data_IF_396481605891
#
_entry.id   IF_396481605891
#
_cell.length_a   1.000
_cell.length_b   1.000
_cell.length_c   1.000
_cell.angle_alpha   90.00
_cell.angle_beta   90.00
_cell.angle_gamma   90.00
#
_symmetry.space_group_name_H-M   'P 1'
#
loop_
_entity.id
_entity.type
_entity.pdbx_description
1 polymer ?
#
# COMPACT_ATOMS: atom_id res chain seq x y z
N UNK A 1 -26.24 -14.70 -6.75
CA UNK A 1 -25.62 -14.40 -5.77
C UNK A 1 -25.84 -14.98 -4.25
N UNK A 2 -25.35 -15.93 -3.65
CA UNK A 2 -26.21 -16.37 -2.29
C UNK A 2 -24.72 -15.95 -0.98
N UNK A 3 -23.61 -15.49 -1.57
CA UNK A 3 -23.06 -15.34 -0.10
C UNK A 3 -22.97 -14.11 0.56
N UNK A 4 -23.17 -13.64 1.49
CA UNK A 4 -23.27 -12.69 1.99
C UNK A 4 -22.38 -11.63 2.14
N UNK A 5 -23.29 -10.37 2.01
CA UNK A 5 -22.72 -8.76 1.55
C UNK A 5 -22.00 -8.31 2.97
N UNK A 6 -21.21 -8.35 3.55
CA UNK A 6 -20.35 -7.45 4.92
C UNK A 6 -20.19 -6.30 4.69
N UNK A 7 -20.70 -5.19 5.81
CA UNK A 7 -20.15 -3.69 5.62
C UNK A 7 -19.43 -3.90 7.02
N UNK A 8 -18.79 -3.23 6.89
CA UNK A 8 -17.59 -2.25 7.76
C UNK A 8 -17.70 -1.00 8.76
N UNK A 9 -17.75 -1.25 9.88
CA UNK A 9 -17.70 0.46 10.46
C UNK A 9 -16.44 0.06 11.26
N UNK A 10 -15.99 1.41 11.13
CA UNK A 10 -14.48 1.70 12.11
C UNK A 10 -14.90 2.65 13.03
N UNK A 11 -14.76 2.35 14.91
CA UNK A 11 -14.85 3.10 15.48
C UNK A 11 -13.72 3.19 16.07
N UNK A 12 -12.62 3.63 15.53
CA UNK A 12 -11.58 4.25 16.24
C UNK A 12 -11.22 3.06 17.18
N UNK A 13 -11.08 3.79 18.16
CA UNK A 13 -10.24 2.36 19.51
C UNK A 13 -11.21 1.33 19.82
N UNK A 14 -12.37 1.73 19.43
CA UNK A 14 -13.81 0.54 19.95
C UNK A 14 -13.84 -0.82 19.40
N UNK A 15 -12.88 -0.55 18.29
CA UNK A 15 -12.86 -1.56 17.09
C UNK A 15 -13.90 -1.47 15.68
N UNK A 16 -13.82 -3.00 15.70
CA UNK A 16 -14.55 -2.41 13.46
C UNK A 16 -16.15 -3.40 14.24
N UNK A 17 -17.20 -2.86 13.58
CA UNK A 17 -18.32 -3.60 13.38
C UNK A 17 -19.08 -3.97 12.21
N UNK A 18 -19.26 -5.30 12.14
CA UNK A 18 -19.67 -5.70 11.29
C UNK A 18 -20.91 -6.27 10.52
N UNK A 19 -21.65 -5.81 9.86
CA UNK A 19 -23.07 -6.39 9.71
C UNK A 19 -23.35 -6.83 8.62
N UNK A 20 -24.42 -7.97 8.60
CA UNK A 20 -24.37 -8.79 7.35
C UNK A 20 -25.90 -8.21 6.79
N UNK A 21 -25.42 -7.85 5.35
CA UNK A 21 -26.77 -7.73 4.53
C UNK A 21 -27.20 -8.72 3.51
N UNK A 22 -28.22 -9.07 3.21
CA UNK A 22 -28.64 -9.92 2.26
C UNK A 22 -28.64 -9.28 1.04
N UNK A 23 -28.07 -10.06 -0.24
CA UNK A 23 -27.20 -9.66 -1.19
C UNK A 23 -28.85 -9.17 -2.05
N UNK A 24 -29.48 -9.82 -1.89
CA UNK A 24 -31.11 -9.04 -2.57
C UNK A 24 -31.17 -8.16 -2.48
N UNK A 25 -31.05 -7.22 -1.22
CA UNK A 25 -31.38 -6.05 -1.21
C UNK A 25 -30.47 -5.24 -2.10
N UNK A 26 -29.40 -5.42 -2.46
CA UNK A 26 -28.92 -4.60 -3.93
C UNK A 26 -29.09 -5.27 -5.18
N UNK A 27 -29.88 -6.22 -5.04
CA UNK A 27 -30.29 -7.08 -6.95
C UNK A 27 -31.37 -6.09 -7.88
N UNK A 28 -30.63 -5.80 -8.85
CA UNK A 28 -31.00 -5.06 -10.03
C UNK A 28 -31.81 -5.96 -10.36
N UNK A 29 -33.49 -5.84 -11.30
CA UNK A 29 -33.80 -6.38 -12.40
C UNK A 29 -33.46 -6.85 -13.99
N UNK A 30 -33.16 -7.71 -13.89
CA UNK A 30 -32.30 -7.51 -15.58
C UNK A 30 -33.14 -7.79 -16.43
N UNK A 31 -33.47 -7.20 -17.51
CA UNK A 31 -34.39 -7.71 -18.74
C UNK A 31 -34.04 -8.37 -19.54
N UNK A 32 -35.33 -9.03 -20.30
CA UNK A 32 -35.43 -10.49 -21.20
C UNK A 32 -33.98 -10.46 -21.70
N UNK A 33 -33.66 -9.53 -22.43
CA UNK A 33 -32.24 -9.08 -23.38
C UNK A 33 -31.05 -9.14 -22.27
N UNK A 34 -30.48 -9.83 -21.14
CA UNK A 34 -30.05 -9.75 -20.12
C UNK A 34 -29.24 -8.63 -19.85
N UNK A 35 -29.89 -7.41 -20.02
CA UNK A 35 -29.49 -5.81 -19.58
C UNK A 35 -30.03 -5.67 -18.13
N UNK A 36 -28.78 -5.39 -17.22
CA UNK A 36 -29.02 -4.86 -16.07
C UNK A 36 -29.77 -3.20 -15.99
N UNK A 37 -31.12 -3.78 -15.41
CA UNK A 37 -31.46 -2.25 -15.19
C UNK A 37 -30.91 -1.12 -14.17
N UNK A 38 -30.81 0.14 -14.37
CA UNK A 38 -30.33 0.77 -13.53
C UNK A 38 -31.05 0.82 -11.83
N UNK A 39 -30.11 1.21 -10.89
CA UNK A 39 -30.68 1.45 -9.64
C UNK A 39 -31.62 2.36 -9.87
N UNK A 40 -32.64 2.70 -9.21
CA UNK A 40 -33.54 4.00 -9.01
C UNK A 40 -33.37 5.00 -8.05
N UNK A 41 -33.55 5.87 -7.74
CA UNK A 41 -33.10 6.60 -6.58
C UNK A 41 -33.72 6.59 -5.21
N UNK A 42 -34.49 5.64 -5.04
CA UNK A 42 -34.53 5.07 -3.78
C UNK A 42 -36.44 5.55 -3.75
N UNK A 43 -36.70 4.76 -2.85
CA UNK A 43 -37.97 5.49 -1.99
C UNK A 43 -37.96 6.09 -0.69
N UNK A 44 -36.68 6.09 -0.33
CA UNK A 44 -36.43 7.37 0.81
C UNK A 44 -35.28 7.29 0.86
N UNK A 45 -34.75 8.34 1.85
CA UNK A 45 -33.23 8.83 2.26
C UNK A 45 -31.98 7.91 2.12
N UNK A 46 -32.95 6.45 3.18
CA UNK A 46 -31.65 5.44 2.90
C UNK A 46 -31.56 4.61 1.48
N UNK A 47 -32.55 4.61 0.79
CA UNK A 47 -32.18 3.91 -0.31
C UNK A 47 -31.24 4.57 -1.51
N UNK A 48 -31.50 5.70 -1.20
CA UNK A 48 -30.91 6.91 -2.06
C UNK A 48 -29.20 6.87 -1.53
N UNK A 49 -28.46 6.67 -0.62
CA UNK A 49 -27.83 6.86 0.10
C UNK A 49 -26.81 5.50 -0.05
N UNK A 50 -27.84 4.34 -0.28
CA UNK A 50 -27.73 3.19 -0.94
C UNK A 50 -27.37 3.02 -2.21
N UNK A 51 -27.71 3.84 -3.03
CA UNK A 51 -27.79 3.74 -4.26
C UNK A 51 -26.15 4.94 -4.61
N UNK A 52 -25.98 5.84 -4.27
CA UNK A 52 -25.12 6.69 -3.97
C UNK A 52 -23.85 5.68 -4.00
N UNK A 53 -23.61 5.22 -3.06
CA UNK A 53 -22.35 4.37 -2.43
C UNK A 53 -22.15 3.19 -3.47
N UNK A 54 -23.04 2.25 -3.73
CA UNK A 54 -23.46 1.56 -4.84
C UNK A 54 -22.87 1.68 -6.31
N UNK A 55 -23.08 3.04 -6.86
CA UNK A 55 -22.42 3.97 -7.94
C UNK A 55 -21.32 4.48 -7.99
N UNK A 56 -21.01 5.17 -6.57
CA UNK A 56 -19.23 5.24 -6.23
C UNK A 56 -18.66 3.75 -6.37
N UNK A 57 -19.08 2.76 -5.50
CA UNK A 57 -18.04 1.57 -5.33
C UNK A 57 -18.17 0.86 -6.95
N UNK A 58 -19.35 1.13 -8.17
CA UNK A 58 -18.78 0.41 -9.29
C UNK A 58 -17.94 1.40 -10.53
N UNK A 59 -18.14 2.59 -9.82
CA UNK A 59 -16.79 3.70 -10.48
C UNK A 59 -15.83 3.22 -10.42
N UNK A 60 -15.33 2.77 -9.05
CA UNK A 60 -14.15 2.49 -8.46
C UNK A 60 -13.67 1.04 -9.10
N UNK A 61 -14.70 0.68 -9.38
CA UNK A 61 -14.30 -1.31 -9.40
C UNK A 61 -13.61 -1.28 -11.33
N UNK A 62 -14.83 -0.05 -11.90
CA UNK A 62 -14.88 -0.05 -12.95
C UNK A 62 -13.42 0.69 -13.59
N UNK A 63 -12.61 1.62 -12.69
CA UNK A 63 -11.77 2.51 -13.15
C UNK A 63 -10.55 1.39 -13.10
N UNK A 64 -10.47 0.91 -11.51
CA UNK A 64 -9.59 -0.43 -11.32
C UNK A 64 -9.34 -1.55 -12.43
N UNK A 65 -10.46 -1.85 -12.70
CA UNK A 65 -10.03 -2.70 -13.86
C UNK A 65 -9.64 -2.08 -15.38
N UNK A 66 -10.12 -1.27 -15.38
CA UNK A 66 -9.42 -0.57 -16.92
C UNK A 66 -7.79 0.11 -16.09
N UNK A 67 -7.36 -0.01 -14.83
CA UNK A 67 -5.93 0.73 -14.74
C UNK A 67 -5.27 0.29 -13.81
N UNK A 68 -5.50 -0.82 -13.09
CA UNK A 68 -5.08 -1.45 -12.54
C UNK A 68 -4.39 -3.16 -12.93
N UNK A 69 -3.29 -3.52 -12.98
CA UNK A 69 -2.10 -4.38 -13.65
C UNK A 69 -2.51 -5.77 -12.98
N UNK A 70 -3.04 -6.52 -13.89
CA UNK A 70 -3.37 -7.49 -13.25
C UNK A 70 -1.94 -8.85 -13.11
N UNK A 71 -1.75 -8.83 -11.67
CA UNK A 71 -0.32 -9.83 -11.85
C UNK A 71 -0.85 -11.35 -12.26
N UNK A 72 -0.20 -12.05 -13.40
CA UNK A 72 -0.66 -13.20 -13.61
C UNK A 72 -0.88 -14.40 -12.94
N UNK A 73 0.59 -14.69 -12.16
CA UNK A 73 0.72 -15.15 -11.60
C UNK A 73 0.10 -15.26 -9.52
N UNK A 74 -0.69 -14.22 -9.73
CA UNK A 74 -1.43 -14.23 -8.21
C UNK A 74 -2.55 -15.19 -8.07
N UNK A 75 -2.13 -16.01 -7.24
CA UNK A 75 -2.72 -17.45 -6.97
C UNK A 75 -3.65 -17.06 -6.10
N UNK A 76 -4.81 -17.98 -6.32
CA UNK A 76 -6.49 -17.57 -5.80
C UNK A 76 -5.70 -17.23 -4.06
N UNK A 77 -6.51 -16.26 -3.60
CA UNK A 77 -6.83 -16.37 -1.97
C UNK A 77 -7.36 -16.90 -1.65
N UNK A 78 -6.54 -18.03 -1.15
CA UNK A 78 -6.60 -19.07 0.25
C UNK A 78 -7.89 -18.19 1.42
N UNK A 79 -9.44 -18.73 1.65
CA UNK A 79 -9.95 -17.91 1.77
C UNK A 79 -9.80 -17.95 3.83
N UNK A 80 -9.76 -16.59 3.97
CA UNK A 80 -9.13 -16.01 5.08
C UNK A 80 -10.08 -17.37 6.29
N UNK A 81 -9.72 -18.06 7.56
CA UNK A 81 -10.65 -19.22 8.25
C UNK A 81 -11.00 -18.47 9.34
N UNK A 82 -10.70 -16.86 9.02
CA UNK A 82 -11.95 -16.23 10.54
C UNK A 82 -12.74 -15.19 9.88
N UNK A 83 -13.29 -15.09 11.37
CA UNK A 83 -14.45 -13.95 10.91
C UNK A 83 -14.11 -12.75 10.89
N UNK A 84 -12.85 -12.33 10.51
CA UNK A 84 -12.28 -10.95 10.49
C UNK A 84 -11.83 -11.11 9.06
N UNK A 85 -11.84 -10.10 8.12
CA UNK A 85 -11.51 -10.11 6.92
C UNK A 85 -10.34 -9.41 7.24
N UNK A 86 -9.07 -10.36 6.38
CA UNK A 86 -7.96 -9.41 6.32
C UNK A 86 -7.29 -9.00 5.40
N UNK A 87 -8.24 -8.82 4.48
CA UNK A 87 -8.06 -8.01 3.75
C UNK A 87 -9.17 -6.46 3.67
N UNK A 88 -9.81 -6.23 4.47
CA UNK A 88 -10.35 -4.96 4.77
C UNK A 88 -9.30 -3.94 5.31
N UNK A 89 -9.00 -2.59 4.51
CA UNK A 89 -8.34 -1.52 5.01
C UNK A 89 -8.68 -0.49 5.60
N UNK A 90 -8.14 -0.74 7.06
CA UNK A 90 -8.82 0.12 7.97
C UNK A 90 -7.84 1.37 8.57
N UNK A 91 -7.31 1.45 7.94
CA UNK A 91 -5.95 3.19 8.56
C UNK A 91 -5.29 3.60 6.89
N UNK A 92 -5.20 4.10 6.67
CA UNK A 92 -4.51 4.81 4.94
C UNK A 92 -3.99 6.06 5.75
N UNK A 93 -2.41 6.39 5.47
CA UNK A 93 -2.11 7.28 5.77
C UNK A 93 -1.20 7.41 4.47
N UNK A 94 -0.60 9.18 3.43
CA UNK A 94 0.33 9.34 3.02
C UNK A 94 1.40 10.06 3.39
N UNK A 95 3.00 9.76 2.76
CA UNK A 95 3.71 10.90 3.29
C UNK A 95 4.65 11.20 2.06
N UNK A 96 3.71 12.53 1.53
CA UNK A 96 4.03 12.74 0.12
C UNK A 96 3.76 11.85 -0.67
N UNK A 97 3.94 11.30 -1.30
CA UNK A 97 4.43 10.14 -2.37
C UNK A 97 4.26 8.71 -1.57
N UNK A 98 4.58 8.57 -0.57
CA UNK A 98 4.93 6.76 0.10
C UNK A 98 3.06 6.44 0.18
N UNK A 99 2.92 5.38 0.30
CA UNK A 99 1.10 5.02 1.01
C UNK A 99 1.42 4.29 1.78
N UNK A 100 0.79 4.14 2.71
CA UNK A 100 0.80 3.32 3.82
C UNK A 100 -1.00 2.65 4.11
N UNK A 101 -0.94 1.65 4.05
CA UNK A 101 -2.40 0.96 4.16
C UNK A 101 -2.16 0.10 5.44
N UNK A 102 -2.81 0.36 6.53
CA UNK A 102 -3.17 -0.76 7.41
C UNK A 102 -4.31 -1.51 7.21
N UNK A 103 -4.00 -3.05 7.09
CA UNK A 103 -5.44 -4.22 7.32
C UNK A 103 -5.57 -4.11 8.51
N UNK A 104 -6.86 -4.88 8.90
CA UNK A 104 -7.28 -5.50 9.77
C UNK A 104 -6.86 -6.55 10.64
N UNK A 105 -6.05 -7.14 9.80
CA UNK A 105 -5.36 -8.52 10.20
C UNK A 105 -4.14 -7.88 11.14
N UNK A 106 -3.57 -6.63 11.08
CA UNK A 106 -2.55 -5.66 11.26
C UNK A 106 -1.31 -5.83 10.32
N UNK A 107 -1.46 -6.31 9.09
CA UNK A 107 -0.34 -5.90 8.39
C UNK A 107 0.10 -4.37 7.65
N UNK A 108 0.75 -4.10 7.82
CA UNK A 108 1.32 -2.96 7.47
C UNK A 108 1.93 -2.69 5.81
N UNK A 109 0.73 -2.40 4.85
CA UNK A 109 1.92 -2.08 3.19
C UNK A 109 2.37 -0.91 3.00
N UNK A 110 3.78 -0.50 2.71
CA UNK A 110 3.97 0.58 2.14
C UNK A 110 4.20 0.78 0.61
N UNK A 111 3.39 1.54 -0.08
CA UNK A 111 3.89 1.82 -1.37
C UNK A 111 5.19 2.91 -1.76
N UNK A 112 5.93 2.97 -2.58
CA UNK A 112 7.41 3.62 -3.27
C UNK A 112 6.88 4.02 -4.08
N UNK A 113 7.43 5.20 -5.15
CA UNK A 113 7.38 6.06 -6.31
C UNK A 113 7.86 5.47 -7.02
N UNK A 114 9.40 4.31 -6.38
CA UNK A 114 9.88 3.64 -7.64
C UNK A 114 9.05 1.95 -7.70
N UNK A 115 7.76 1.68 -7.81
CA UNK A 115 7.13 1.05 -7.77
C UNK A 115 7.34 -0.28 -7.21
N UNK A 116 8.11 -0.40 -5.89
CA UNK A 116 7.94 -1.47 -5.38
C UNK A 116 6.81 -1.71 -3.78
N UNK A 117 6.94 -2.48 -3.36
CA UNK A 117 5.90 -2.42 -1.60
C UNK A 117 6.49 -3.50 -0.59
N UNK A 118 6.25 -3.06 0.27
CA UNK A 118 6.96 -3.42 1.35
C UNK A 118 5.83 -3.69 2.08
N UNK A 119 5.37 -5.19 2.39
CA UNK A 119 4.46 -5.60 3.46
C UNK A 119 4.89 -6.04 4.54
N UNK A 120 4.51 -5.89 5.76
CA UNK A 120 5.23 -5.76 7.07
C UNK A 120 3.91 -7.04 7.78
N UNK A 121 4.34 -8.00 8.15
CA UNK A 121 3.32 -8.53 9.27
C UNK A 121 2.92 -8.20 10.56
N UNK A 122 2.37 -8.34 11.13
CA UNK A 122 1.56 -7.46 12.25
C UNK A 122 2.47 -7.01 13.20
N UNK A 123 3.82 -8.25 13.42
CA UNK A 123 4.54 -8.32 14.33
C UNK A 123 5.79 -7.67 13.94
N UNK A 124 5.90 -6.68 12.46
CA UNK A 124 6.60 -6.38 11.93
C UNK A 124 8.25 -7.16 11.51
N UNK A 125 8.22 -8.74 11.55
CA UNK A 125 9.31 -9.62 11.56
C UNK A 125 9.25 -10.31 10.48
N UNK A 126 8.48 -10.59 10.15
CA UNK A 126 8.15 -11.20 7.98
C UNK A 126 7.43 -9.77 6.94
N UNK A 127 8.18 -10.08 5.95
CA UNK A 127 8.20 -8.92 5.02
C UNK A 127 7.91 -9.80 3.67
N UNK A 128 7.05 -9.26 3.08
CA UNK A 128 7.24 -9.35 2.13
C UNK A 128 7.34 -8.54 0.87
N UNK A 129 8.18 -8.53 -0.01
CA UNK A 129 8.62 -7.26 -0.54
C UNK A 129 8.64 -7.48 -2.28
N UNK A 130 7.57 -6.91 -2.77
CA UNK A 130 7.35 -6.76 -4.41
C UNK A 130 8.49 -5.86 -4.67
N UNK A 131 9.33 -6.31 -5.66
CA UNK A 131 10.32 -5.41 -6.21
C UNK A 131 10.80 -5.57 -7.93
N UNK A 132 11.15 -4.00 -8.31
CA UNK A 132 11.89 -4.87 -9.43
C UNK A 132 12.64 -6.10 -9.63
N UNK A 133 12.81 -6.31 -10.98
CA UNK A 133 15.01 -6.77 -11.08
C UNK A 133 15.53 -5.94 -10.84
N UNK A 134 16.95 -6.84 -10.76
CA UNK A 134 17.98 -5.85 -10.22
C UNK A 134 18.16 -5.15 -11.41
N UNK A 135 18.36 -5.72 -12.46
CA UNK A 135 18.60 -4.50 -13.51
C UNK A 135 17.53 -3.69 -13.75
N UNK A 136 16.42 -3.89 -13.07
CA UNK A 136 15.70 -2.45 -14.13
C UNK A 136 15.64 -1.83 -12.74
N UNK A 137 15.90 -1.75 -11.81
CA UNK A 137 16.32 -1.39 -10.44
C UNK A 137 17.53 -0.37 -10.64
N UNK A 138 18.63 -0.98 -11.22
CA UNK A 138 19.89 -0.52 -11.53
C UNK A 138 19.51 0.78 -12.48
N UNK A 139 19.05 0.14 -13.85
CA UNK A 139 18.65 1.04 -14.73
C UNK A 139 18.02 2.41 -14.13
N UNK A 140 16.57 2.66 -13.32
CA UNK A 140 16.08 3.43 -12.85
C UNK A 140 16.89 4.16 -11.65
N UNK A 141 17.95 3.75 -11.38
CA UNK A 141 18.71 4.67 -10.34
C UNK A 141 19.79 5.11 -11.46
N UNK A 142 20.01 4.56 -12.32
CA UNK A 142 21.02 5.19 -12.96
C UNK A 142 20.99 6.42 -14.01
N UNK A 143 19.65 6.10 -14.82
CA UNK A 143 18.97 6.82 -15.77
C UNK A 143 17.75 7.40 -15.16
N UNK A 144 17.39 7.58 -14.40
CA UNK A 144 16.27 7.88 -13.55
C UNK A 144 14.88 7.32 -14.66
N UNK A 145 14.87 6.26 -15.39
CA UNK A 145 13.77 5.96 -16.80
C UNK A 145 13.46 4.36 -15.87
N UNK A 146 12.36 4.19 -16.32
CA UNK A 146 12.37 2.84 -16.39
C UNK A 146 11.31 2.32 -17.89
N UNK A 147 11.64 1.03 -18.43
CA UNK A 147 10.52 0.83 -19.03
C UNK A 147 9.11 0.29 -18.67
N UNK A 148 8.22 0.35 -19.66
CA UNK A 148 7.01 -0.67 -18.67
C UNK A 148 6.66 -1.88 -19.16
N UNK A 149 8.03 -2.93 -19.32
CA UNK A 149 7.62 -4.11 -19.18
C UNK A 149 8.43 -4.57 -17.83
N UNK A 150 9.15 -3.43 -17.48
CA UNK A 150 9.61 -3.61 -15.86
C UNK A 150 8.81 -4.06 -14.61
N UNK A 151 7.58 -2.86 -15.17
CA UNK A 151 6.44 -3.01 -14.11
C UNK A 151 5.84 -4.29 -13.75
N UNK A 152 5.92 -5.58 -15.39
CA UNK A 152 5.09 -6.28 -15.68
C UNK A 152 6.19 -7.93 -14.55
N UNK A 153 7.60 -7.30 -14.90
CA UNK A 153 8.22 -8.51 -14.47
C UNK A 153 8.55 -8.24 -12.45
N UNK A 154 7.98 -7.33 -11.89
CA UNK A 154 7.94 -7.64 -10.68
C UNK A 154 7.98 -9.36 -9.91
N UNK A 155 8.47 -9.44 -8.94
CA UNK A 155 8.31 -10.18 -7.90
C UNK A 155 8.32 -10.23 -6.80
N UNK A 156 8.08 -11.02 -5.84
CA UNK A 156 8.12 -11.14 -4.74
C UNK A 156 8.93 -12.21 -3.71
N UNK A 157 9.73 -11.17 -3.23
CA UNK A 157 10.89 -12.08 -1.85
C UNK A 157 10.08 -11.89 -0.71
N UNK A 158 9.74 -13.27 0.24
CA UNK A 158 8.95 -13.24 1.42
C UNK A 158 9.86 -13.71 2.09
N UNK A 159 10.24 -13.63 3.17
CA UNK A 159 11.35 -14.02 4.31
C UNK A 159 11.59 -12.82 5.31
N UNK A 160 11.54 -13.33 6.14
CA UNK A 160 12.19 -12.65 7.82
C UNK A 160 12.99 -11.31 7.43
N UNK A 161 12.10 -10.13 8.12
CA UNK A 161 12.72 -9.28 7.40
C UNK A 161 14.66 -9.07 7.96
N UNK A 162 14.59 -9.07 9.11
CA UNK A 162 15.86 -9.78 9.38
C UNK A 162 16.90 -10.21 8.32
N UNK A 163 16.41 -11.17 7.48
CA UNK A 163 16.70 -11.98 6.59
C UNK A 163 17.42 -10.88 5.21
N UNK A 164 15.83 -10.40 4.66
CA UNK A 164 16.08 -9.94 3.46
C UNK A 164 17.26 -8.35 3.91
N UNK A 165 17.28 -7.67 5.20
CA UNK A 165 18.03 -6.63 5.23
C UNK A 165 19.89 -7.14 5.19
N UNK A 166 19.65 -8.69 5.20
CA UNK A 166 21.41 -9.49 4.88
C UNK A 166 21.30 -10.31 4.13
N UNK A 167 20.37 -10.11 2.97
CA UNK A 167 20.82 -11.20 1.53
C UNK A 167 22.24 -11.14 1.18
N UNK A 168 23.00 -10.04 0.86
CA UNK A 168 24.36 -9.95 0.46
C UNK A 168 25.42 -10.41 1.64
N UNK A 169 25.29 -11.16 2.77
CA UNK A 169 25.91 -11.24 3.93
C UNK A 169 26.05 -12.93 3.56
N UNK A 170 27.30 -13.05 3.06
CA UNK A 170 27.79 -14.20 3.31
C UNK A 170 28.38 -15.31 4.35
N UNK A 171 27.31 -16.11 4.32
CA UNK A 171 27.15 -16.93 6.05
C UNK A 171 28.73 -16.91 5.96
N UNK A 172 29.16 -17.08 7.48
CA UNK A 172 30.74 -16.91 7.71
C UNK A 172 30.46 -18.78 7.86
N UNK A 173 30.40 -19.56 7.47
CA UNK A 173 30.10 -21.06 7.51
C UNK A 173 31.53 -21.82 7.54
N UNK A 174 32.71 -20.82 7.01
CA UNK A 174 33.76 -21.47 6.84
C UNK A 174 35.25 -21.43 8.17
N UNK A 175 34.15 -21.25 9.82
CA UNK A 175 35.65 -21.36 10.71
C UNK A 175 34.69 -21.91 11.90
N UNK A 176 33.61 -22.12 12.05
CA UNK A 176 33.22 -22.56 13.26
C UNK A 176 32.45 -23.96 12.82
N UNK A 177 32.57 -24.61 13.30
CA UNK A 177 31.73 -26.20 13.67
C UNK A 177 31.41 -25.79 15.28
N UNK A 178 29.90 -25.40 15.44
CA UNK A 178 29.28 -24.92 16.20
C UNK A 178 27.76 -26.38 16.64
N UNK A 179 27.89 -27.13 16.66
CA UNK A 179 26.00 -28.05 16.69
C UNK A 179 25.63 -27.44 17.68
N UNK A 180 23.74 -26.84 17.73
CA UNK A 180 23.08 -26.39 17.98
C UNK A 180 22.91 -24.73 18.11
N UNK A 181 22.96 -24.09 16.90
CA UNK A 181 22.41 -23.17 16.37
C UNK A 181 20.64 -23.31 15.54
N UNK A 182 20.08 -23.62 16.51
CA UNK A 182 18.26 -23.66 16.23
C UNK A 182 17.83 -22.65 14.90
N UNK A 183 18.83 -21.39 14.90
CA UNK A 183 18.58 -20.65 13.96
C UNK A 183 19.07 -20.79 12.69
N UNK A 184 18.79 -21.82 11.29
CA UNK A 184 18.67 -21.88 10.19
C UNK A 184 18.74 -20.85 9.35
N UNK A 185 19.67 -20.24 9.17
CA UNK A 185 19.25 -19.00 8.07
C UNK A 185 18.97 -19.78 7.15
N UNK A 186 18.02 -19.47 6.18
CA UNK A 186 17.65 -20.03 4.49
C UNK A 186 18.85 -19.58 3.67
N UNK A 187 19.20 -20.28 3.15
CA UNK A 187 20.15 -20.32 1.90
C UNK A 187 19.31 -19.60 0.94
N UNK A 188 20.02 -18.79 0.69
CA UNK A 188 19.55 -17.51 -0.66
C UNK A 188 20.08 -18.09 -2.26
N UNK A 189 19.68 -17.72 -2.63
CA UNK A 189 20.24 -17.80 -4.44
C UNK A 189 21.06 -16.94 -4.77
N UNK A 190 21.85 -17.26 -5.43
CA UNK A 190 23.39 -16.05 -5.81
C UNK A 190 22.38 -14.80 -6.19
N UNK A 191 21.31 -15.42 -7.63
CA UNK A 191 20.30 -14.52 -8.19
C UNK A 191 19.63 -13.43 -7.46
N UNK A 192 19.24 -14.23 -6.32
CA UNK A 192 18.25 -12.79 -5.68
C UNK A 192 19.07 -12.38 -4.90
N UNK A 193 20.23 -12.51 -4.58
CA UNK A 193 21.45 -11.99 -3.22
C UNK A 193 21.74 -10.09 -3.63
N UNK A 194 21.35 -9.77 -5.33
CA UNK A 194 21.42 -8.20 -5.13
C UNK A 194 20.26 -7.25 -4.97
N UNK A 195 19.08 -8.41 -4.93
CA UNK A 195 17.68 -7.70 -5.35
C UNK A 195 17.53 -6.63 -3.98
N UNK A 196 17.67 -7.18 -3.16
CA UNK A 196 17.19 -5.82 -2.02
C UNK A 196 18.24 -4.61 -1.87
N UNK A 197 19.50 -5.03 -2.32
CA UNK A 197 20.24 -3.54 -2.60
C UNK A 197 19.85 -2.75 -3.43
N UNK A 198 19.64 -3.25 -4.45
CA UNK A 198 19.17 -3.13 -6.00
C UNK A 198 18.41 -1.80 -5.48
N UNK A 199 17.43 -2.14 -5.00
CA UNK A 199 15.69 -1.94 -4.87
C UNK A 199 16.07 -0.89 -3.86
N UNK A 200 17.01 -0.29 -3.12
CA UNK A 200 17.31 0.60 -1.99
C UNK A 200 16.60 -0.05 -0.83
N UNK A 201 15.97 -1.72 -0.35
CA UNK A 201 15.34 -1.85 0.55
C UNK A 201 16.00 -1.37 2.28
N UNK A 202 17.02 -1.49 2.15
CA UNK A 202 17.62 -0.51 3.70
C UNK A 202 17.02 0.68 4.18
N UNK A 203 17.03 1.80 2.72
CA UNK A 203 16.46 3.25 3.57
C UNK A 203 14.85 3.09 3.43
N UNK A 204 14.46 2.14 2.36
CA UNK A 204 12.90 1.78 2.35
C UNK A 204 12.19 1.55 4.50
N UNK A 205 13.16 0.60 4.57
CA UNK A 205 13.17 0.30 6.05
C UNK A 205 13.63 0.98 7.38
N UNK A 206 14.62 2.20 6.70
CA UNK A 206 14.73 3.00 7.56
C UNK A 206 13.65 4.12 7.83
N UNK A 207 13.13 4.38 6.71
CA UNK A 207 11.85 5.36 6.33
C UNK A 207 10.41 4.93 7.03
N UNK A 208 10.32 3.64 6.92
CA UNK A 208 9.14 3.44 7.49
C UNK A 208 9.31 2.83 9.30
N UNK A 209 11.19 2.74 9.49
CA UNK A 209 11.25 2.76 10.80
C UNK A 209 10.80 4.32 11.42
N UNK A 210 11.20 5.12 10.51
CA UNK A 210 11.02 6.74 11.42
C UNK A 210 9.72 7.14 10.95
N UNK A 211 8.85 6.98 9.90
CA UNK A 211 7.33 6.44 10.60
C UNK A 211 6.83 5.79 11.56
N UNK A 212 7.22 5.11 11.81
CA UNK A 212 6.61 4.38 13.39
C UNK A 212 7.11 4.80 14.31
N UNK A 213 8.01 5.68 14.60
CA UNK A 213 8.92 5.96 15.52
C UNK A 213 8.21 7.78 15.46
N UNK A 214 7.81 8.50 14.84
CA UNK A 214 6.91 9.19 14.92
C UNK A 214 5.54 8.92 15.07
N UNK A 215 5.31 8.10 14.73
CA UNK A 215 3.40 7.75 15.41
C UNK A 215 3.59 7.43 16.80
N UNK A 216 4.83 6.80 17.20
CA UNK A 216 4.80 6.15 18.40
C UNK A 216 5.23 7.47 19.57
N UNK A 217 6.08 8.26 18.99
CA UNK A 217 6.36 10.02 19.95
C UNK A 217 5.00 10.77 19.91
N UNK A 218 4.23 10.73 18.99
CA UNK A 218 3.12 11.26 18.90
C UNK A 218 1.64 10.89 19.15
N UNK A 219 1.54 9.60 20.02
CA UNK A 219 0.72 8.74 20.73
C UNK A 219 -0.19 8.28 19.97
N UNK A 220 0.16 7.74 18.83
CA UNK A 220 -0.21 6.31 17.90
C UNK A 220 -0.37 6.61 16.54
N UNK A 221 -0.89 6.03 16.18
CA UNK A 221 -0.97 5.36 13.88
C UNK A 221 -1.44 6.61 13.54
N UNK A 222 -0.99 7.20 12.39
CA UNK A 222 -1.35 8.20 11.89
C UNK A 222 -1.26 9.14 12.70
N UNK A 223 -0.39 9.59 13.64
CA UNK A 223 -0.10 11.14 13.85
C UNK A 223 1.26 11.38 13.82
N UNK A 224 1.83 12.11 12.55
CA UNK A 224 2.55 12.62 12.27
C UNK A 224 2.73 13.99 12.14
N UNK A 225 4.01 14.63 11.97
CA UNK A 225 3.90 16.12 11.85
C UNK A 225 3.73 16.17 10.85
N UNK A 226 2.87 17.24 9.86
CA UNK A 226 2.11 17.89 9.00
C UNK A 226 2.54 19.23 8.81
N UNK A 227 3.61 20.15 9.30
CA UNK A 227 3.92 21.09 9.06
C UNK A 227 4.72 20.89 8.23
N UNK A 228 5.20 22.22 7.53
CA UNK A 228 6.13 22.13 6.21
C UNK A 228 7.63 21.72 6.35
N UNK A 229 7.90 21.73 7.76
CA UNK A 229 9.34 21.79 7.92
C UNK A 229 9.52 20.27 8.16
N UNK A 230 8.76 19.64 9.02
CA UNK A 230 8.78 18.38 10.00
C UNK A 230 7.99 17.57 8.95
N UNK A 231 7.40 17.98 8.17
CA UNK A 231 6.54 16.53 7.07
C UNK A 231 7.37 15.35 6.77
N UNK A 232 7.86 14.23 7.46
CA UNK A 232 8.83 13.08 6.65
C UNK A 232 7.95 12.96 4.84
N UNK A 233 9.68 12.91 4.30
CA UNK A 233 9.70 13.07 2.73
C UNK A 233 10.66 11.59 2.53
N UNK A 234 9.94 10.60 1.61
CA UNK A 234 10.46 9.86 0.93
C UNK A 234 11.97 10.15 0.09
N UNK A 235 13.27 10.34 0.13
CA UNK A 235 14.25 10.76 -0.05
C UNK A 235 14.71 9.97 -1.41
N UNK A 236 14.29 8.74 -1.73
CA UNK A 236 15.06 7.44 -2.14
C UNK A 236 14.27 7.59 -3.66
N UNK A 237 14.80 6.14 -4.59
CA UNK A 237 14.59 5.90 -6.27
C UNK A 237 13.15 6.31 -6.04
N UNK A 238 12.90 6.87 -7.72
CA UNK A 238 11.46 7.47 -8.46
C UNK A 238 11.88 7.25 -9.72
N UNK A 239 11.44 7.46 -10.62
CA UNK A 239 10.89 7.21 -11.72
C UNK A 239 10.94 9.33 -12.04
N UNK A 240 12.58 9.79 -12.76
CA UNK A 240 12.60 11.29 -13.02
C UNK A 240 13.22 11.42 -14.36
N UNK A 241 12.87 10.74 -15.35
CA UNK A 241 12.40 10.59 -16.86
C UNK A 241 11.31 10.60 -17.20
N UNK A 242 10.91 11.43 -18.28
CA UNK A 242 9.68 11.08 -18.96
C UNK A 242 8.44 11.33 -17.86
N UNK A 243 8.53 11.83 -17.00
CA UNK A 243 7.80 12.35 -16.06
C UNK A 243 7.09 13.84 -15.83
N UNK A 244 6.40 14.63 -15.10
CA UNK A 244 5.89 15.18 -14.44
C UNK A 244 7.18 15.99 -13.80
N UNK A 245 7.91 17.17 -14.44
CA UNK A 245 8.86 17.75 -13.51
C UNK A 245 7.92 18.18 -12.01
N UNK A 246 6.88 18.80 -12.44
CA UNK A 246 6.15 19.73 -11.26
C UNK A 246 5.22 18.30 -11.49
N UNK A 247 5.31 18.14 -9.87
CA UNK A 247 4.05 17.00 -9.30
C UNK A 247 3.70 17.37 -8.27
N UNK A 248 2.55 16.80 -7.79
CA UNK A 248 1.63 16.81 -6.09
C UNK A 248 1.70 15.94 -5.32
N UNK A 249 2.69 16.19 -4.33
CA UNK A 249 2.68 15.39 -3.36
C UNK A 249 1.51 15.80 -2.04
N UNK A 250 1.45 14.62 -1.23
CA UNK A 250 0.03 15.14 -0.70
C UNK A 250 0.72 14.29 1.11
N UNK A 251 0.73 14.94 2.06
CA UNK A 251 0.41 14.02 3.45
C UNK A 251 -1.48 13.62 3.70
N UNK A 252 -1.45 12.93 4.25
CA UNK A 252 -3.14 12.65 4.25
C UNK A 252 -2.82 11.53 5.19
N UNK A 253 -4.19 11.59 6.23
CA UNK A 253 -4.68 10.73 7.22
C UNK A 253 -6.19 10.18 7.09
N UNK A 254 -6.28 8.74 6.91
CA UNK A 254 -7.29 8.82 6.94
C UNK A 254 -7.36 7.34 7.98
N UNK A 255 -8.85 7.88 8.67
CA UNK A 255 -9.09 6.89 10.03
C UNK A 255 -8.04 6.60 11.20
N UNK A 256 -7.09 7.84 11.39
CA UNK A 256 -6.09 7.61 12.90
C UNK A 256 -7.56 7.96 13.55
N UNK A 257 -6.98 8.26 15.10
CA UNK A 257 -7.69 8.47 15.70
C UNK A 257 -8.63 9.93 16.39
N UNK A 258 -9.14 9.83 15.56
CA UNK A 258 -10.66 10.79 15.71
C UNK A 258 -9.52 11.79 14.80
N UNK A 259 -8.82 11.92 13.47
CA UNK A 259 -8.12 13.21 13.21
C UNK A 259 -7.55 12.40 11.20
N UNK A 260 -8.74 13.08 10.40
CA UNK A 260 -8.98 13.27 9.14
C UNK A 260 -8.17 14.08 8.68
N UNK A 261 -7.10 14.40 8.07
CA UNK A 261 -5.98 15.27 7.45
C UNK A 261 -5.86 15.31 6.27
N UNK A 262 -5.55 16.50 5.52
CA UNK A 262 -4.90 16.27 3.83
C UNK A 262 -4.16 17.68 3.92
N UNK A 263 -2.68 17.72 3.66
CA UNK A 263 -2.24 18.51 2.63
C UNK A 263 -1.35 18.20 1.80
N UNK A 264 -1.36 19.14 0.69
CA UNK A 264 -0.45 19.56 -0.35
C UNK A 264 -0.03 20.38 -1.04
N UNK A 265 1.43 20.10 -1.59
CA UNK A 265 2.24 20.64 -2.33
C UNK A 265 2.58 20.64 -3.58
N UNK A 266 3.21 21.07 -3.99
CA UNK A 266 3.76 21.17 -5.77
C UNK A 266 5.40 20.70 -4.90
N UNK A 267 6.25 19.76 -5.94
CA UNK A 267 7.69 19.49 -5.85
C UNK A 267 7.98 19.37 -7.28
N UNK A 268 9.27 19.46 -7.71
CA UNK A 268 10.36 19.32 -8.41
C UNK A 268 9.88 17.29 -8.01
N UNK A 269 9.91 16.73 -9.15
CA UNK A 269 9.96 15.20 -8.82
C UNK A 269 11.86 14.52 -8.93
N UNK A 270 12.18 15.90 -9.34
CA UNK A 270 13.68 15.21 -9.48
C UNK A 270 14.46 15.53 -8.08
N UNK A 271 13.59 16.15 -7.23
CA UNK A 271 14.01 17.23 -6.05
C UNK A 271 13.14 17.14 -4.96
N UNK A 272 12.28 15.64 -4.55
CA UNK A 272 11.08 15.30 -3.96
C UNK A 272 10.97 15.93 -2.63
N UNK A 273 12.11 16.10 -1.94
CA UNK A 273 12.39 16.75 -0.54
C UNK A 273 12.09 18.05 -0.77
N UNK A 274 12.54 18.47 -1.50
CA UNK A 274 12.31 20.29 -1.74
C UNK A 274 10.98 20.90 -1.68
N UNK A 275 10.11 21.30 -0.63
CA UNK A 275 8.64 21.84 -0.99
C UNK A 275 8.80 22.89 -1.90
N UNK A 276 7.70 22.59 -2.77
CA UNK A 276 7.21 24.11 -3.45
C UNK A 276 6.02 24.74 -2.82
N UNK A 277 5.11 25.33 -3.71
CA UNK A 277 4.21 26.18 -2.97
C UNK A 277 3.36 25.24 -2.60
N UNK A 278 2.68 25.37 -1.36
CA UNK A 278 1.33 24.50 -0.94
C UNK A 278 0.24 25.01 -1.98
N UNK A 279 -0.69 23.50 -2.09
CA UNK A 279 -2.08 23.58 -2.96
C UNK A 279 -3.32 23.51 -1.97
N UNK A 280 -3.89 24.75 -2.08
CA UNK A 280 -5.04 25.59 -1.65
C UNK A 280 -6.20 24.95 -2.24
N UNK A 281 -6.33 23.43 -1.68
CA UNK A 281 -7.39 23.05 -2.22
C UNK A 281 -8.99 23.70 -1.58
N UNK A 282 -9.14 24.60 -1.03
CA UNK A 282 -10.40 24.68 -0.83
C UNK A 282 -10.75 26.13 -1.74
N UNK A 283 -9.56 26.75 -2.35
CA UNK A 283 -10.12 27.21 -3.50
C UNK A 283 -10.24 26.79 -5.22
N UNK A 284 -11.50 26.22 -4.81
CA UNK A 284 -12.42 25.34 -5.97
C UNK A 284 -12.12 26.20 -6.94
N UNK A 285 -11.55 26.22 -8.39
CA UNK A 285 -12.17 26.94 -9.43
C UNK A 285 -13.58 26.14 -10.16
#
# INVERSE_FOLDING_TARGET
MTEPIYFYETKGEEGISRVRVDPEEFRVPVGQNGTASKLGPGKNDYEHRKRERIVLWKKFANYMLQHAREHPDAETPRPYPVDVPGDLVTFYQRFGDVQVFHFCDGHLQFNFPDHTKIVLDRTGTWCHFWHLSQEAAEQLASTGGMDEASLDDRAVLSYPLQTLLNFSTVPKASQRSAPNSTRHRPEIPTELQGIPAANDFRRKVEFIRAVVKEWARNGGIGKSDMSREGRLKWPGLRQTKDCEVLSKQAWVTVGARGEDSRHAVWVDSRNPTTLLDEIDETRKS
#
